data_IF_956667663722
#
_entry.id   IF_956667663722
#
_cell.length_a   1.000
_cell.length_b   1.000
_cell.length_c   1.000
_cell.angle_alpha   90.00
_cell.angle_beta   90.00
_cell.angle_gamma   90.00
#
_symmetry.space_group_name_H-M   'P 1'
#
loop_
_entity.id
_entity.type
_entity.pdbx_description
1 polymer ?
#
# COMPACT_ATOMS: atom_id res chain seq x y z
N UNK A 1 13.29 22.68 14.84
CA UNK A 1 12.09 21.79 15.12
C UNK A 1 11.54 21.07 13.39
N UNK A 2 12.68 21.99 12.15
CA UNK A 2 12.11 21.38 11.09
C UNK A 2 12.41 20.06 10.91
N UNK A 3 13.42 19.69 11.06
CA UNK A 3 14.74 18.55 11.20
C UNK A 3 13.37 16.95 11.48
N UNK A 4 13.05 17.28 12.11
CA UNK A 4 11.95 16.42 13.44
C UNK A 4 11.05 16.43 12.37
N UNK A 5 10.25 17.51 11.46
CA UNK A 5 9.29 17.30 10.72
C UNK A 5 9.44 16.33 9.95
N UNK A 6 10.64 16.50 9.34
CA UNK A 6 11.34 15.95 7.79
C UNK A 6 11.72 14.47 8.11
N UNK A 7 11.97 14.14 9.57
CA UNK A 7 12.35 12.88 9.84
C UNK A 7 10.36 12.07 9.83
N UNK A 8 10.00 13.17 10.34
CA UNK A 8 8.56 12.10 10.59
C UNK A 8 7.70 11.80 9.20
N UNK A 9 8.26 12.71 8.36
CA UNK A 9 7.17 12.86 7.03
C UNK A 9 7.88 11.34 6.10
N UNK A 10 9.19 11.42 6.52
CA UNK A 10 10.04 10.22 5.94
C UNK A 10 9.70 8.84 6.92
N UNK A 11 9.25 8.80 7.66
CA UNK A 11 8.35 7.24 8.37
C UNK A 11 7.43 7.36 8.12
N UNK A 12 6.30 8.48 7.97
CA UNK A 12 5.01 8.49 7.35
C UNK A 12 4.83 7.35 6.20
N UNK A 13 5.82 8.22 5.03
CA UNK A 13 5.67 6.82 4.10
C UNK A 13 6.32 5.75 3.77
N UNK A 14 7.80 5.81 4.82
CA UNK A 14 8.38 4.01 4.88
C UNK A 14 7.58 3.17 5.59
N UNK A 15 6.97 3.35 6.28
CA UNK A 15 5.64 2.52 7.19
C UNK A 15 4.76 2.15 6.25
N UNK A 16 4.13 3.06 5.77
CA UNK A 16 3.05 3.16 4.70
C UNK A 16 3.17 1.70 3.12
N UNK A 17 4.57 1.93 2.74
CA UNK A 17 4.81 1.79 1.67
C UNK A 17 5.64 0.17 1.97
N UNK A 18 5.67 0.03 3.34
CA UNK A 18 6.55 -1.42 3.96
C UNK A 18 5.43 -1.78 3.81
N UNK A 19 4.44 -1.92 4.48
CA UNK A 19 3.22 -2.16 4.44
C UNK A 19 2.30 -2.93 3.24
N UNK A 20 2.41 -1.69 2.81
CA UNK A 20 1.47 -1.54 1.34
C UNK A 20 2.16 -2.43 0.22
N UNK A 21 3.83 -2.81 0.36
CA UNK A 21 4.37 -3.13 -0.52
C UNK A 21 4.18 -4.89 -0.14
N UNK A 22 4.58 -5.40 1.28
CA UNK A 22 4.27 -6.36 1.81
C UNK A 22 3.20 -7.20 1.33
N UNK A 23 1.77 -5.99 1.73
CA UNK A 23 0.31 -6.96 1.55
C UNK A 23 0.23 -7.47 0.04
N UNK A 24 0.43 -6.39 -0.65
CA UNK A 24 0.17 -5.70 -2.00
C UNK A 24 1.04 -7.40 -2.45
N UNK A 25 1.89 -7.96 -2.37
CA UNK A 25 3.20 -9.42 -2.77
C UNK A 25 2.28 -10.01 -2.24
N UNK A 26 2.13 -10.61 -1.36
CA UNK A 26 1.30 -11.56 -0.53
C UNK A 26 0.21 -11.85 -1.23
N UNK A 27 -0.83 -11.17 -1.45
CA UNK A 27 -2.01 -10.59 -2.02
C UNK A 27 -2.33 -11.00 -3.73
N UNK A 28 -1.09 -10.57 -4.23
CA UNK A 28 -0.55 -10.62 -5.36
C UNK A 28 -0.63 -12.48 -5.88
N UNK A 29 0.64 -12.67 -5.32
CA UNK A 29 1.25 -13.91 -4.66
C UNK A 29 -0.05 -15.28 -4.52
N UNK A 30 -0.94 -15.08 -4.37
CA UNK A 30 -1.94 -16.21 -3.71
C UNK A 30 -2.64 -16.10 -4.85
N UNK A 31 -3.14 -14.67 -5.45
CA UNK A 31 -4.06 -14.79 -6.50
C UNK A 31 -2.88 -15.79 -7.94
N UNK A 32 -2.09 -15.37 -8.02
CA UNK A 32 -1.34 -15.94 -9.30
C UNK A 32 -1.42 -17.50 -9.10
N UNK A 33 -0.73 -18.55 -7.27
CA UNK A 33 -1.13 -19.64 -7.53
C UNK A 33 -2.73 -20.15 -7.48
N UNK A 34 -3.15 -19.72 -7.14
CA UNK A 34 -5.25 -19.40 -7.18
C UNK A 34 -5.72 -19.54 -9.14
N UNK A 35 -4.78 -18.54 -9.32
CA UNK A 35 -5.18 -18.74 -10.97
C UNK A 35 -4.75 -19.77 -11.88
N UNK A 36 -3.74 -20.45 -11.14
CA UNK A 36 -2.66 -21.47 -11.57
C UNK A 36 -3.50 -22.76 -11.29
N UNK A 37 -4.06 -22.94 -10.27
CA UNK A 37 -4.90 -24.11 -9.51
C UNK A 37 -5.84 -24.35 -10.34
N UNK A 38 -6.83 -23.00 -10.92
CA UNK A 38 -7.92 -22.99 -11.37
C UNK A 38 -7.91 -22.20 -12.28
N UNK A 39 -7.56 -22.22 -13.56
CA UNK A 39 -7.78 -21.00 -14.65
C UNK A 39 -9.05 -20.63 -14.65
N UNK A 40 -9.98 -21.46 -14.59
CA UNK A 40 -11.36 -21.12 -14.99
C UNK A 40 -11.80 -19.80 -14.32
N UNK A 41 -11.42 -19.54 -12.79
CA UNK A 41 -11.73 -18.63 -12.02
C UNK A 41 -11.25 -17.26 -11.85
N UNK A 42 -9.95 -17.37 -12.99
CA UNK A 42 -9.42 -16.22 -13.10
C UNK A 42 -9.83 -15.08 -13.09
N UNK A 43 -10.95 -14.53 -13.56
CA UNK A 43 -11.38 -13.09 -13.82
C UNK A 43 -12.04 -12.68 -12.11
N UNK A 44 -12.52 -13.74 -11.85
CA UNK A 44 -13.77 -13.77 -10.24
C UNK A 44 -12.21 -13.23 -9.38
N UNK A 45 -11.26 -13.89 -9.32
CA UNK A 45 -10.16 -13.85 -8.37
C UNK A 45 -9.03 -12.52 -8.55
N UNK A 46 -9.02 -12.36 -10.27
CA UNK A 46 -8.65 -10.53 -10.47
C UNK A 46 -9.63 -9.20 -9.68
N UNK A 47 -10.76 -9.57 -9.72
CA UNK A 47 -11.74 -8.74 -9.08
C UNK A 47 -11.24 -8.48 -7.87
N UNK A 48 -11.22 -9.57 -6.94
CA UNK A 48 -11.07 -9.94 -6.10
C UNK A 48 -9.77 -9.18 -5.20
N UNK A 49 -8.63 -9.52 -6.08
CA UNK A 49 -6.80 -8.95 -6.07
C UNK A 49 -7.42 -7.56 -6.36
N UNK A 50 -8.04 -6.82 -6.78
CA UNK A 50 -8.28 -4.99 -6.97
C UNK A 50 -8.79 -4.74 -5.88
N UNK A 51 -10.10 -5.42 -5.80
CA UNK A 51 -10.50 -5.18 -4.38
C UNK A 51 -9.71 -4.85 -2.80
N UNK A 52 -9.32 -5.81 -2.68
CA UNK A 52 -7.96 -6.04 -2.00
C UNK A 52 -6.76 -5.69 -2.12
N UNK A 53 -6.19 -5.03 -3.30
CA UNK A 53 -5.31 -3.99 -3.59
C UNK A 53 -5.72 -2.48 -2.73
N UNK A 54 -6.94 -1.86 -3.59
CA UNK A 54 -7.67 -1.01 -3.26
C UNK A 54 -7.48 -0.63 -1.69
N UNK A 55 -8.01 -1.70 -0.44
CA UNK A 55 -7.67 -1.49 0.60
C UNK A 55 -6.37 -1.38 1.62
N UNK A 56 -5.56 -1.67 0.38
CA UNK A 56 -4.00 -1.56 0.97
C UNK A 56 -3.66 -0.38 0.69
N UNK A 57 -3.92 0.04 -0.48
CA UNK A 57 -4.14 1.47 -1.11
C UNK A 57 -4.11 1.98 0.00
N UNK A 58 -5.18 2.22 -0.02
CA UNK A 58 -5.98 3.27 1.21
C UNK A 58 -5.34 3.26 2.06
N UNK A 59 -4.60 2.53 2.74
CA UNK A 59 -3.96 2.56 4.02
C UNK A 59 -2.75 3.14 4.01
N UNK A 60 -2.06 3.24 2.66
CA UNK A 60 -0.34 3.60 1.98
C UNK A 60 -0.38 4.77 1.71
N UNK A 61 -1.92 5.36 1.45
CA UNK A 61 -2.12 7.06 0.70
C UNK A 61 -2.41 7.72 1.88
N UNK A 62 -2.89 7.41 2.96
CA UNK A 62 -3.23 8.03 4.38
C UNK A 62 -1.59 8.27 4.88
N UNK A 63 -0.19 7.62 4.94
CA UNK A 63 0.73 7.64 5.03
C UNK A 63 1.30 9.16 3.95
N UNK A 64 1.36 8.82 2.81
CA UNK A 64 1.63 9.42 2.11
C UNK A 64 0.98 10.89 2.56
N UNK A 65 -0.68 11.28 2.70
CA UNK A 65 -1.57 12.18 3.18
C UNK A 65 -0.55 13.02 4.10
N UNK A 66 -0.29 12.20 5.12
CA UNK A 66 0.39 12.45 6.15
C UNK A 66 1.56 13.18 6.43
N UNK A 67 2.23 12.37 5.53
CA UNK A 67 3.63 13.24 5.04
C UNK A 67 3.54 14.24 4.32
N UNK A 68 2.85 14.57 3.42
CA UNK A 68 2.60 15.94 2.73
C UNK A 68 2.08 17.28 3.57
N UNK A 69 1.30 16.60 4.61
CA UNK A 69 0.82 17.67 5.61
C UNK A 69 2.08 18.32 6.53
N UNK A 70 3.36 17.11 6.98
CA UNK A 70 4.25 17.33 7.63
C UNK A 70 4.56 18.41 7.37
N UNK A 71 5.39 18.11 5.49
CA UNK A 71 5.95 18.40 4.78
C UNK A 71 5.91 20.42 4.77
N UNK A 72 4.77 20.20 4.31
CA UNK A 72 3.78 21.87 3.94
C UNK A 72 4.15 22.53 5.10
N UNK A 73 4.25 22.46 6.60
CA UNK A 73 5.27 22.91 7.78
C UNK A 73 6.26 23.42 7.85
N UNK A 74 6.94 23.16 7.15
CA UNK A 74 9.00 23.08 7.07
C UNK A 74 8.21 24.47 6.38
N UNK A 75 9.47 25.77 6.74
CA UNK A 75 10.22 27.00 6.12
C UNK A 75 10.46 27.57 7.31
#
# INVERSE_FOLDING_TARGET
MEGALAIGAGLAVAVGALGGGIGQGIAGGKCFESIARQPEIADQVRTLLFITLAFIETLTIYGLLIAFMLVGKIG
#
